data_IF_704429481236
#
_entry.id   IF_704429481236
#
_cell.length_a   1.000
_cell.length_b   1.000
_cell.length_c   1.000
_cell.angle_alpha   90.00
_cell.angle_beta   90.00
_cell.angle_gamma   90.00
#
_symmetry.space_group_name_H-M   'P 1'
#
loop_
_entity.id
_entity.type
_entity.pdbx_description
1 polymer ?
#
# COMPACT_ATOMS: atom_id res chain seq x y z
N UNK A 1 25.54 12.93 -38.64
CA UNK A 1 24.03 12.44 -37.59
C UNK A 1 24.74 11.82 -36.53
N UNK A 2 24.51 12.74 -35.21
CA UNK A 2 24.60 12.17 -33.93
C UNK A 2 23.29 11.21 -33.81
N UNK A 3 23.58 9.65 -33.37
CA UNK A 3 22.63 9.23 -33.25
C UNK A 3 22.18 9.66 -31.57
N UNK A 4 21.19 10.18 -31.13
CA UNK A 4 20.21 10.40 -29.70
C UNK A 4 20.24 9.23 -29.74
N UNK A 5 21.24 8.39 -28.65
CA UNK A 5 20.75 7.46 -27.88
C UNK A 5 19.91 7.46 -27.42
N UNK A 6 18.50 6.84 -26.72
CA UNK A 6 17.65 6.89 -25.91
C UNK A 6 18.31 6.91 -24.27
N UNK A 7 18.59 7.90 -23.91
CA UNK A 7 19.35 8.36 -22.79
C UNK A 7 18.05 7.07 -21.52
N UNK A 8 18.98 6.23 -21.75
CA UNK A 8 18.45 5.62 -20.40
C UNK A 8 17.83 5.74 -19.08
N UNK A 9 18.29 6.81 -18.41
CA UNK A 9 17.85 7.13 -17.54
C UNK A 9 17.02 6.69 -16.71
N UNK A 10 15.99 6.25 -17.19
CA UNK A 10 14.18 5.95 -16.29
C UNK A 10 15.23 5.17 -15.07
N UNK A 11 15.18 5.68 -13.83
CA UNK A 11 15.18 4.79 -13.12
C UNK A 11 13.98 3.69 -12.93
N UNK A 12 13.88 2.20 -13.40
CA UNK A 12 13.63 1.02 -12.44
C UNK A 12 13.01 1.87 -11.62
N UNK A 13 12.32 2.56 -11.34
CA UNK A 13 11.43 2.65 -10.19
C UNK A 13 10.25 1.35 -10.00
N UNK A 14 11.30 0.22 -9.98
CA UNK A 14 10.46 -1.09 -9.79
C UNK A 14 10.52 -0.64 -8.03
N UNK A 15 9.76 0.14 -7.81
CA UNK A 15 9.15 -0.19 -6.45
C UNK A 15 8.17 -1.36 -5.94
N UNK A 16 9.16 -2.67 -5.34
CA UNK A 16 8.88 -3.65 -5.01
C UNK A 16 7.23 -4.23 -4.28
N UNK A 17 6.47 -4.26 -5.08
CA UNK A 17 4.67 -3.64 -4.83
C UNK A 17 4.76 -5.30 -3.84
N UNK A 18 4.38 -4.11 -2.48
CA UNK A 18 4.52 -4.60 -0.99
C UNK A 18 3.63 -6.30 -1.32
N UNK A 19 2.75 -6.42 -1.97
CA UNK A 19 1.70 -7.86 -2.25
C UNK A 19 2.83 -8.98 -3.08
N UNK A 20 4.06 -8.54 -3.25
CA UNK A 20 4.76 -9.31 -4.07
C UNK A 20 6.08 -9.47 -3.07
N UNK A 21 6.26 -9.38 -1.84
CA UNK A 21 7.27 -9.38 -1.00
C UNK A 21 7.52 -10.92 -0.66
N UNK A 22 8.53 -11.32 -1.52
CA UNK A 22 9.02 -12.76 -1.01
C UNK A 22 9.35 -13.07 0.25
N UNK A 23 8.96 -12.26 1.34
CA UNK A 23 9.03 -13.33 2.56
C UNK A 23 7.87 -13.30 2.52
N UNK A 24 7.29 -12.74 2.52
CA UNK A 24 5.17 -12.88 2.55
C UNK A 24 5.24 -14.65 2.71
N UNK A 25 6.24 -15.33 2.08
CA UNK A 25 5.79 -16.85 0.87
C UNK A 25 6.74 -17.45 2.71
N UNK A 26 7.53 -16.93 3.41
CA UNK A 26 7.90 -17.41 4.45
C UNK A 26 6.47 -17.37 5.77
N UNK A 27 5.86 -17.06 5.83
CA UNK A 27 4.78 -16.36 7.04
C UNK A 27 4.03 -17.23 7.10
N UNK A 28 3.87 -18.44 7.55
CA UNK A 28 2.54 -19.42 8.02
C UNK A 28 1.37 -18.60 8.41
N UNK A 29 0.46 -18.83 6.99
CA UNK A 29 -0.80 -18.45 6.63
C UNK A 29 -2.27 -18.63 8.29
N UNK A 30 -1.32 -18.97 9.35
CA UNK A 30 -2.04 -19.03 10.63
C UNK A 30 -1.62 -17.68 11.17
N UNK A 31 -0.34 -17.64 10.95
CA UNK A 31 0.28 -16.25 11.41
C UNK A 31 -0.40 -14.89 10.44
N UNK A 32 0.02 -15.25 9.63
CA UNK A 32 -0.71 -14.16 8.46
C UNK A 32 -2.08 -13.61 8.77
N UNK A 33 -2.69 -14.26 9.06
CA UNK A 33 -4.28 -14.30 9.09
C UNK A 33 -4.31 -13.22 10.46
N UNK A 34 -3.38 -14.11 11.42
CA UNK A 34 -3.81 -13.40 12.92
C UNK A 34 -3.35 -11.67 12.51
N UNK A 35 -1.70 -11.63 12.40
CA UNK A 35 -1.60 -10.29 11.75
C UNK A 35 -2.80 -9.44 10.90
N UNK A 36 -3.70 -9.97 10.03
CA UNK A 36 -4.49 -9.29 8.73
C UNK A 36 -5.89 -8.80 10.25
N UNK A 37 -6.12 -9.76 10.72
CA UNK A 37 -7.25 -10.04 11.82
C UNK A 37 -7.26 -8.67 13.01
N UNK A 38 -6.15 -8.48 13.60
CA UNK A 38 -5.51 -7.51 14.69
C UNK A 38 -5.15 -6.22 13.94
N UNK A 39 -5.05 -6.04 12.34
CA UNK A 39 -5.04 -4.80 11.71
C UNK A 39 -5.94 -4.33 11.35
N UNK A 40 -7.10 -5.34 10.92
CA UNK A 40 -8.55 -4.85 10.98
C UNK A 40 -9.36 -4.42 11.65
N UNK A 41 -9.09 -5.22 13.35
CA UNK A 41 -10.02 -4.84 14.27
C UNK A 41 -9.45 -3.54 15.15
N UNK A 42 -8.05 -3.36 14.67
CA UNK A 42 -7.15 -2.04 14.68
C UNK A 42 -8.38 -0.77 14.35
N UNK A 43 -8.23 -1.23 12.61
CA UNK A 43 -8.96 -0.02 12.22
C UNK A 43 -10.38 0.49 12.50
N UNK A 44 -10.97 -0.64 13.03
CA UNK A 44 -12.13 -0.84 13.14
C UNK A 44 -12.39 0.19 14.69
N UNK A 45 -11.62 0.17 15.32
CA UNK A 45 -11.32 0.70 16.74
C UNK A 45 -10.92 1.80 16.58
N UNK A 46 -10.48 2.55 15.22
CA UNK A 46 -10.37 3.74 14.94
C UNK A 46 -8.82 4.28 15.05
N UNK A 47 -7.80 2.94 15.01
CA UNK A 47 -6.83 2.98 15.73
C UNK A 47 -5.73 2.50 13.83
N UNK A 48 -5.04 3.27 13.37
CA UNK A 48 -3.62 3.06 12.52
C UNK A 48 -2.96 1.64 12.61
N UNK A 49 -3.06 0.59 12.04
CA UNK A 49 -2.49 -0.47 12.50
C UNK A 49 -0.47 -0.32 12.37
N UNK A 50 -0.03 0.28 13.09
CA UNK A 50 0.99 0.19 12.85
C UNK A 50 1.98 -1.10 12.98
N UNK A 51 3.01 -1.11 12.64
CA UNK A 51 3.74 -2.42 13.44
C UNK A 51 3.88 -2.92 14.63
N UNK A 52 4.24 -1.71 15.20
CA UNK A 52 4.73 -1.45 16.53
C UNK A 52 3.49 -1.93 17.64
N UNK A 53 1.97 -1.73 17.36
CA UNK A 53 1.26 -1.85 17.72
C UNK A 53 0.52 -3.06 17.52
N UNK A 54 0.81 -3.92 16.10
CA UNK A 54 0.05 -5.11 16.06
C UNK A 54 1.14 -6.11 16.52
N UNK A 55 1.82 -5.75 16.62
CA UNK A 55 3.16 -6.87 17.11
C UNK A 55 2.52 -6.55 18.88
N UNK A 56 2.14 -5.48 19.86
CA UNK A 56 1.90 -5.66 20.55
C UNK A 56 0.53 -5.89 21.30
N UNK A 57 -0.20 -6.31 20.18
CA UNK A 57 -1.22 -7.30 20.28
C UNK A 57 -1.24 -8.39 20.16
N UNK A 58 -0.28 -8.82 19.25
CA UNK A 58 -0.01 -10.57 18.83
C UNK A 58 0.24 -11.04 20.13
N UNK A 59 1.51 -10.32 20.91
CA UNK A 59 2.36 -10.54 21.90
C UNK A 59 1.33 -10.79 23.09
N UNK A 60 0.00 -9.28 23.28
CA UNK A 60 -0.91 -9.75 24.53
C UNK A 60 -1.97 -11.33 24.11
N UNK A 61 -1.51 -11.78 22.95
CA UNK A 61 -2.74 -12.45 22.41
C UNK A 61 -1.65 -13.98 22.66
N UNK A 62 -0.59 -13.77 22.89
CA UNK A 62 0.19 -15.23 23.11
C UNK A 62 1.16 -15.45 21.76
N UNK A 63 0.49 -14.74 20.09
CA UNK A 63 1.00 -14.99 19.29
C UNK A 63 2.24 -14.95 18.88
N UNK A 64 2.80 -15.82 18.42
CA UNK A 64 4.28 -15.63 18.30
C UNK A 64 4.81 -15.28 16.66
N UNK A 65 5.27 -13.60 16.44
CA UNK A 65 5.45 -13.31 14.75
C UNK A 65 6.49 -12.76 15.04
N UNK A 66 7.15 -12.63 13.98
CA UNK A 66 8.63 -12.14 13.84
C UNK A 66 8.21 -10.43 13.73
N UNK A 67 8.87 -9.82 14.08
CA UNK A 67 8.84 -8.31 13.52
C UNK A 67 9.01 -8.06 11.95
N UNK A 68 9.48 -9.05 11.43
CA UNK A 68 9.60 -8.33 10.06
C UNK A 68 8.24 -9.04 9.08
N UNK A 69 7.84 -9.66 9.80
CA UNK A 69 6.31 -10.18 9.33
C UNK A 69 5.27 -9.79 9.33
N UNK A 70 5.26 -8.79 10.73
CA UNK A 70 3.96 -8.10 10.51
C UNK A 70 4.14 -6.82 9.75
N UNK A 71 5.41 -6.27 9.77
CA UNK A 71 5.60 -5.01 8.78
C UNK A 71 5.19 -5.69 7.31
N UNK A 72 5.81 -6.76 6.83
CA UNK A 72 5.48 -6.93 5.57
C UNK A 72 4.02 -7.52 5.17
N UNK A 73 3.64 -8.28 6.51
CA UNK A 73 1.91 -8.70 5.95
C UNK A 73 1.00 -7.68 6.01
N UNK A 74 1.50 -5.99 6.82
CA UNK A 74 0.59 -5.47 7.20
C UNK A 74 0.80 -4.39 5.89
N UNK A 75 1.96 -4.15 5.30
CA UNK A 75 1.99 -3.64 3.97
C UNK A 75 1.85 -4.25 2.86
N UNK A 76 1.78 -5.61 2.77
CA UNK A 76 0.94 -6.34 1.59
C UNK A 76 -0.54 -6.26 2.04
N UNK A 77 -1.01 -6.39 2.49
CA UNK A 77 -2.44 -5.90 3.31
C UNK A 77 -3.03 -4.62 3.00
N UNK A 78 -2.20 -3.71 3.11
CA UNK A 78 -2.93 -2.32 2.94
C UNK A 78 -3.11 -1.73 1.27
N UNK A 79 -1.62 -2.30 0.71
CA UNK A 79 -1.25 -2.57 -0.80
C UNK A 79 -2.80 -3.47 -1.45
N UNK A 80 -3.13 -4.35 -1.25
CA UNK A 80 -4.20 -4.92 -1.30
C UNK A 80 -5.82 -4.59 -1.77
N UNK A 81 -5.82 -3.68 0.01
CA UNK A 81 -6.91 -2.64 0.00
C UNK A 81 -6.93 -1.54 -0.84
N UNK A 82 -5.78 -1.43 -1.50
CA UNK A 82 -5.51 0.01 -2.51
C UNK A 82 -6.54 -0.28 -3.91
N UNK A 83 -6.56 -1.69 -4.11
CA UNK A 83 -6.93 -2.21 -5.49
C UNK A 83 -8.48 -1.93 -4.90
N UNK A 84 -9.15 -1.99 -4.12
CA UNK A 84 -10.11 -2.26 -4.20
C UNK A 84 -10.97 -0.30 -3.99
N UNK A 85 -9.86 0.56 -4.13
CA UNK A 85 -10.80 1.63 -4.17
C UNK A 85 -11.16 2.05 -5.72
N UNK A 86 -11.42 3.20 -5.87
CA UNK A 86 -11.56 4.18 -6.80
C UNK A 86 -10.46 4.87 -7.12
N UNK A 87 -9.52 4.25 -8.46
CA UNK A 87 -8.46 5.37 -8.28
C UNK A 87 -8.53 6.85 -9.14
N UNK A 88 -9.77 7.16 -9.21
CA UNK A 88 -10.36 8.43 -9.43
C UNK A 88 -10.61 9.71 -8.43
N UNK A 89 -11.24 8.74 -6.88
CA UNK A 89 -11.56 9.15 -6.24
C UNK A 89 -10.26 9.98 -5.49
N UNK A 90 -10.10 11.18 -5.19
CA UNK A 90 -8.47 11.63 -4.91
C UNK A 90 -8.89 11.70 -2.98
N UNK A 91 -10.36 11.66 -2.56
CA UNK A 91 -10.86 11.65 -1.29
C UNK A 91 -10.40 10.13 -0.54
N UNK A 92 -10.70 9.15 -1.17
CA UNK A 92 -10.63 7.79 -0.80
C UNK A 92 -9.40 7.53 -0.35
N UNK A 93 -8.37 7.82 -2.01
CA UNK A 93 -6.87 7.67 -2.08
C UNK A 93 -6.07 8.11 -0.91
N UNK A 94 -6.61 9.20 -0.07
CA UNK A 94 -5.94 10.02 1.13
C UNK A 94 -6.24 9.44 2.20
N UNK A 95 -7.46 8.85 2.43
CA UNK A 95 -8.01 8.31 3.49
C UNK A 95 -7.10 6.98 3.82
N UNK A 96 -6.82 6.28 2.58
CA UNK A 96 -6.11 5.27 2.77
C UNK A 96 -4.66 5.40 2.87
N UNK A 97 -4.10 6.44 2.28
CA UNK A 97 -2.63 7.24 2.32
C UNK A 97 -2.06 7.37 4.01
N UNK A 98 -3.67 7.90 4.75
CA UNK A 98 -3.50 8.19 6.22
C UNK A 98 -3.11 6.92 6.94
N UNK A 99 -4.07 6.13 6.61
CA UNK A 99 -3.68 4.52 7.41
C UNK A 99 -2.34 3.62 7.12
N UNK A 100 -1.65 4.14 6.01
CA UNK A 100 -0.35 3.44 6.13
C UNK A 100 0.05 2.46 7.00
N UNK A 101 0.54 1.44 6.83
CA UNK A 101 1.12 1.05 8.36
C UNK A 101 2.70 1.44 8.61
N UNK A 102 3.23 1.67 7.04
CA UNK A 102 4.42 2.22 6.99
C UNK A 102 4.35 3.38 6.37
N UNK A 103 4.53 4.51 7.12
CA UNK A 103 4.61 6.09 6.28
C UNK A 103 5.29 6.82 5.18
N UNK A 104 6.73 5.66 5.78
CA UNK A 104 8.40 6.25 4.82
C UNK A 104 8.61 5.11 3.95
N UNK A 105 6.93 4.38 3.63
CA UNK A 105 7.77 3.18 2.49
C UNK A 105 7.09 3.54 1.26
N UNK A 106 8.40 3.58 0.21
CA UNK A 106 8.25 4.06 -1.21
C UNK A 106 6.15 4.28 -2.23
N UNK A 107 5.53 3.02 -1.63
CA UNK A 107 4.14 3.34 -2.05
C UNK A 107 3.20 4.28 -1.52
N UNK A 108 3.88 4.80 -0.36
CA UNK A 108 3.27 5.99 0.41
C UNK A 108 3.48 7.40 -0.51
N UNK A 109 4.44 7.14 -1.06
CA UNK A 109 4.92 8.66 -2.22
C UNK A 109 4.34 8.44 -3.30
N UNK A 110 4.13 7.41 -3.90
CA UNK A 110 3.80 7.14 -4.78
C UNK A 110 1.82 7.47 -5.13
N UNK A 111 2.04 7.08 -3.68
CA UNK A 111 -0.31 7.09 -3.61
C UNK A 111 -0.04 8.65 -3.42
N UNK A 112 0.58 9.75 -2.74
CA UNK A 112 0.61 10.93 -2.73
C UNK A 112 0.43 11.89 -3.99
N UNK A 113 1.50 11.15 -4.62
CA UNK A 113 1.60 11.67 -5.65
C UNK A 113 0.58 10.99 -6.96
N UNK A 114 -0.35 10.24 -7.06
CA UNK A 114 -1.56 9.64 -7.19
C UNK A 114 -2.25 10.72 -6.82
N UNK A 115 -2.82 10.72 -6.35
CA UNK A 115 -3.46 11.32 -5.05
C UNK A 115 -3.75 13.32 -5.80
N UNK A 116 -2.39 13.82 -4.89
CA UNK A 116 -2.51 15.42 -5.73
C UNK A 116 -2.57 15.31 -7.31
N UNK A 117 -1.87 14.36 -7.94
CA UNK A 117 -2.18 14.62 -9.27
C UNK A 117 -3.87 14.79 -9.74
N UNK A 118 -4.83 14.21 -9.36
CA UNK A 118 -5.66 14.00 -9.63
C UNK A 118 -7.00 15.44 -9.00
N UNK A 119 -6.27 16.07 -7.91
CA UNK A 119 -6.47 17.69 -7.88
C UNK A 119 -5.86 19.10 -9.04
N UNK A 120 -4.93 18.77 -9.79
CA UNK A 120 -4.63 19.92 -10.47
C UNK A 120 -5.32 19.53 -11.70
N UNK A 121 -5.51 20.62 -11.73
CA UNK A 121 -6.70 21.76 -12.51
C UNK A 121 -6.07 21.47 -14.44
N UNK A 122 -6.83 20.61 -14.98
CA UNK A 122 -7.19 20.06 -16.25
C UNK A 122 -7.04 18.42 -16.97
N UNK A 123 -6.60 18.14 -15.43
CA UNK A 123 -7.53 16.19 -15.89
C UNK A 123 -8.63 16.08 -16.84
N UNK A 124 -8.80 16.14 -17.69
CA UNK A 124 -10.37 15.87 -18.38
C UNK A 124 -10.66 14.07 -18.05
N UNK A 125 -11.84 14.32 -16.51
CA UNK A 125 -13.09 13.48 -16.76
C UNK A 125 -13.79 13.06 -18.06
N UNK A 126 -12.89 13.36 -19.29
CA UNK A 126 -13.89 12.71 -20.50
C UNK A 126 -13.19 10.93 -20.61
N UNK A 127 -14.31 10.73 -20.06
CA UNK A 127 -14.61 9.57 -20.88
C UNK A 127 -14.96 9.91 -21.97
N UNK A 128 -13.97 9.67 -23.43
CA UNK A 128 -15.12 9.18 -24.87
C UNK A 128 -15.61 8.13 -24.59
N UNK A 129 -16.62 8.14 -24.58
CA UNK A 129 -17.46 7.25 -24.58
C UNK A 129 -17.25 6.99 -26.09
N UNK A 130 -17.08 5.88 -26.64
CA UNK A 130 -16.70 5.19 -27.91
C UNK A 130 -18.16 5.09 -28.10
N UNK A 131 -19.40 5.48 -28.87
CA UNK A 131 -20.53 5.58 -29.49
C UNK A 131 -19.82 4.80 -31.18
N UNK A 132 -20.47 3.44 -30.87
CA UNK A 132 -20.28 2.46 -31.84
C UNK A 132 -21.18 3.15 -32.86
#
# INVERSE_FOLDING_TARGET
MCAIEPLSWAPALYFDDPSADPRLDAIPDSIRNQIVNVAEATLTTGHRPTPRLVARVLERLHIQAEPEWVTVTLMAHWRYRLDELDPTDGQALRGHLALAPVSDHPWCFYLEGLATGLELPGRRSEFRGVAA
#
